data_IF_008080102920
#
_entry.id   IF_008080102920
#
_cell.length_a   1.000
_cell.length_b   1.000
_cell.length_c   1.000
_cell.angle_alpha   90.00
_cell.angle_beta   90.00
_cell.angle_gamma   90.00
#
_symmetry.space_group_name_H-M   'P 1'
#
loop_
_entity.id
_entity.type
_entity.pdbx_description
1 polymer ?
#
# COMPACT_ATOMS: atom_id res chain seq x y z
N UNK A 1 25.48 31.26 -59.91
CA UNK A 1 24.29 31.89 -59.14
C UNK A 1 23.73 31.06 -58.88
N UNK A 2 23.00 30.99 -57.90
CA UNK A 2 21.25 30.98 -57.05
C UNK A 2 21.07 29.48 -57.59
N UNK A 3 21.33 28.34 -57.27
CA UNK A 3 20.49 27.98 -55.78
C UNK A 3 18.97 27.77 -55.74
N UNK A 4 18.57 26.82 -55.52
CA UNK A 4 17.32 26.00 -54.64
C UNK A 4 17.58 25.31 -54.35
N UNK A 5 17.89 24.86 -53.01
CA UNK A 5 17.73 24.15 -51.89
C UNK A 5 16.56 24.11 -51.37
N UNK A 6 15.35 22.74 -51.42
CA UNK A 6 14.34 22.96 -50.06
C UNK A 6 13.38 22.49 -50.68
N UNK A 7 12.82 21.27 -49.34
CA UNK A 7 13.38 20.77 -48.64
C UNK A 7 12.29 19.30 -48.09
N UNK A 8 12.77 18.52 -47.35
CA UNK A 8 12.32 17.13 -47.39
C UNK A 8 11.79 17.61 -45.66
N UNK A 9 10.75 18.04 -45.18
CA UNK A 9 10.52 17.77 -43.92
C UNK A 9 10.17 16.49 -43.33
N UNK A 10 11.20 15.67 -42.60
CA UNK A 10 10.95 14.71 -41.92
C UNK A 10 10.63 14.67 -41.14
N UNK A 11 8.56 14.13 -41.28
CA UNK A 11 7.94 14.50 -40.14
C UNK A 11 8.49 12.91 -39.05
N UNK A 12 9.19 13.67 -38.04
CA UNK A 12 9.43 12.95 -37.15
C UNK A 12 8.17 12.53 -35.99
N UNK A 13 7.28 11.63 -36.47
CA UNK A 13 6.17 10.96 -35.55
C UNK A 13 7.29 10.41 -34.33
N UNK A 14 7.20 11.11 -33.35
CA UNK A 14 7.59 10.47 -32.01
C UNK A 14 5.96 9.68 -31.59
N UNK A 15 6.36 8.44 -31.48
CA UNK A 15 5.04 7.95 -30.95
C UNK A 15 5.87 7.88 -29.43
N UNK A 16 5.44 8.95 -28.74
CA UNK A 16 4.70 9.06 -27.26
C UNK A 16 3.94 7.46 -26.90
N UNK A 17 5.15 6.55 -26.82
CA UNK A 17 4.77 5.83 -25.80
C UNK A 17 4.15 6.47 -24.38
N UNK A 18 3.16 6.43 -24.11
CA UNK A 18 2.32 6.61 -23.05
C UNK A 18 2.67 5.70 -22.54
N UNK A 19 3.30 5.19 -21.34
CA UNK A 19 2.66 4.69 -20.31
C UNK A 19 1.66 4.73 -19.46
N UNK A 20 0.42 4.41 -19.86
CA UNK A 20 -0.65 4.48 -19.04
C UNK A 20 -0.07 3.70 -17.75
N UNK A 21 -0.34 5.25 -16.88
CA UNK A 21 0.07 5.03 -15.54
C UNK A 21 -1.26 4.30 -15.13
N UNK A 22 -1.38 2.83 -15.10
CA UNK A 22 -2.40 1.93 -14.39
C UNK A 22 -2.65 2.14 -13.21
N UNK A 23 -3.66 3.26 -13.47
CA UNK A 23 -4.50 3.83 -12.11
C UNK A 23 -4.30 2.64 -11.09
N UNK A 24 -3.26 1.94 -10.28
CA UNK A 24 -3.05 0.89 -9.10
C UNK A 24 -4.29 1.74 -8.36
N UNK A 25 -5.25 0.71 -8.41
CA UNK A 25 -6.86 0.46 -7.93
C UNK A 25 -6.47 0.24 -5.96
N UNK A 26 -4.85 -0.28 -6.27
CA UNK A 26 -4.12 -0.61 -4.90
C UNK A 26 -3.48 0.74 -4.29
N UNK A 27 -3.15 1.54 -3.59
CA UNK A 27 -2.37 2.99 -3.05
C UNK A 27 -0.93 1.89 -3.02
N UNK A 28 -0.08 2.40 -3.44
CA UNK A 28 0.83 1.44 -4.11
C UNK A 28 1.47 1.21 -2.89
N UNK A 29 1.98 -0.46 -2.89
CA UNK A 29 2.06 -1.12 -1.89
C UNK A 29 3.57 -1.04 -1.50
N UNK A 30 4.43 -1.02 0.09
CA UNK A 30 5.79 -1.04 0.09
C UNK A 30 6.07 -1.91 1.13
N UNK A 31 7.33 -2.29 0.41
CA UNK A 31 8.02 -3.46 1.56
C UNK A 31 8.55 -2.83 2.99
N UNK A 32 8.94 -3.68 3.65
CA UNK A 32 9.66 -2.92 5.10
C UNK A 32 10.74 -2.36 5.20
N UNK A 33 11.43 -1.44 3.46
CA UNK A 33 12.22 -1.01 3.93
C UNK A 33 11.75 0.67 3.10
N UNK A 34 10.58 0.40 2.85
CA UNK A 34 9.91 1.47 2.30
C UNK A 34 10.08 1.64 0.91
N UNK A 35 10.37 0.32 0.43
CA UNK A 35 10.75 0.05 -1.33
C UNK A 35 9.06 0.06 -1.91
N UNK A 36 8.94 0.70 -3.21
CA UNK A 36 7.76 0.27 -3.84
C UNK A 36 7.54 -1.50 -4.32
N UNK A 37 6.67 -1.37 -4.24
CA UNK A 37 6.82 -3.41 -4.76
C UNK A 37 5.77 -3.05 -5.68
N UNK A 38 6.17 -4.18 -7.13
CA UNK A 38 5.59 -4.06 -7.95
C UNK A 38 4.50 -4.92 -7.76
N UNK A 39 3.32 -4.27 -8.65
CA UNK A 39 2.27 -4.96 -8.63
C UNK A 39 1.46 -4.94 -10.27
N UNK A 40 0.99 -6.14 -10.02
CA UNK A 40 0.85 -6.34 -11.46
C UNK A 40 -1.01 -6.67 -11.61
N UNK A 41 -1.93 -6.06 -12.55
CA UNK A 41 -3.33 -6.94 -13.01
C UNK A 41 -3.02 -7.61 -13.75
N UNK A 42 -3.58 -9.30 -13.52
CA UNK A 42 -2.80 -10.48 -14.12
C UNK A 42 -4.20 -11.18 -14.76
N UNK A 43 -5.52 -10.72 -15.63
CA UNK A 43 -6.57 -11.49 -15.71
C UNK A 43 -6.56 -12.83 -15.44
N UNK A 44 -7.57 -13.76 -15.24
CA UNK A 44 -7.07 -15.28 -14.86
C UNK A 44 -6.16 -16.02 -14.13
N UNK A 45 -5.65 -15.35 -13.22
CA UNK A 45 -4.47 -15.58 -12.50
C UNK A 45 -5.38 -16.48 -11.65
N UNK A 46 -4.81 -17.92 -10.99
CA UNK A 46 -5.21 -19.22 -10.41
C UNK A 46 -4.64 -18.89 -9.13
N UNK A 47 -5.44 -17.55 -8.69
CA UNK A 47 -4.96 -16.99 -7.67
C UNK A 47 -5.84 -15.64 -7.41
N UNK A 48 -6.51 -15.50 -6.23
CA UNK A 48 -7.08 -14.02 -5.97
C UNK A 48 -5.71 -12.50 -5.71
N UNK A 49 -4.55 -13.32 -5.21
CA UNK A 49 -3.67 -12.29 -5.53
C UNK A 49 -2.01 -13.86 -5.48
N UNK A 50 -1.27 -13.13 -5.77
CA UNK A 50 -0.02 -14.45 -5.93
C UNK A 50 1.33 -13.12 -5.48
N UNK A 51 2.01 -14.20 -4.85
CA UNK A 51 3.43 -12.94 -4.19
C UNK A 51 4.30 -14.11 -4.94
N UNK A 52 5.20 -13.18 -5.35
CA UNK A 52 6.50 -13.76 -5.78
C UNK A 52 7.82 -13.41 -6.20
N UNK A 53 9.14 -13.90 -6.21
CA UNK A 53 10.51 -13.04 -6.34
C UNK A 53 10.87 -13.40 -7.86
N UNK A 54 11.24 -11.89 -8.47
CA UNK A 54 11.63 -11.47 -9.60
C UNK A 54 12.70 -10.75 -9.64
N UNK A 55 14.05 -11.01 -9.94
CA UNK A 55 15.18 -10.56 -10.09
C UNK A 55 15.76 -10.23 -8.86
N UNK A 56 15.08 -10.74 -7.78
CA UNK A 56 15.62 -10.69 -6.28
C UNK A 56 14.33 -9.29 -5.55
N UNK A 57 13.79 -9.12 -6.32
CA UNK A 57 12.61 -7.82 -5.88
C UNK A 57 11.27 -8.51 -5.70
N UNK A 58 10.12 -8.85 -4.78
CA UNK A 58 8.83 -9.05 -4.49
C UNK A 58 7.69 -8.39 -5.29
N UNK A 59 6.83 -9.25 -6.49
CA UNK A 59 5.99 -9.08 -6.90
C UNK A 59 4.55 -9.29 -6.88
N UNK A 60 3.64 -8.65 -6.54
CA UNK A 60 2.55 -8.79 -6.40
C UNK A 60 1.74 -9.13 -7.69
N UNK A 61 1.33 -10.38 -7.96
CA UNK A 61 0.30 -10.15 -9.14
C UNK A 61 -1.37 -10.56 -8.46
N UNK A 62 -2.35 -9.78 -8.89
CA UNK A 62 -3.72 -9.75 -8.62
C UNK A 62 -5.01 -10.03 -10.18
N UNK A 63 -5.54 -11.04 -9.69
CA UNK A 63 -7.13 -11.01 -10.71
C UNK A 63 -7.95 -10.01 -9.86
N UNK A 64 -8.87 -9.44 -10.14
CA UNK A 64 -10.25 -8.62 -9.54
C UNK A 64 -10.99 -9.18 -9.90
N UNK A 65 -11.11 -10.27 -10.81
CA UNK A 65 -12.22 -11.02 -11.16
C UNK A 65 -12.07 -12.32 -10.44
N UNK A 66 -11.23 -12.72 -10.27
CA UNK A 66 -11.08 -13.83 -9.07
C UNK A 66 -11.80 -14.29 -7.80
N UNK A 67 -12.81 -15.14 -7.14
CA UNK A 67 -13.64 -15.51 -6.61
C UNK A 67 -14.63 -14.34 -6.90
N UNK A 68 -15.28 -14.57 -7.77
CA UNK A 68 -16.75 -12.85 -8.37
C UNK A 68 -17.21 -13.25 -7.09
N UNK A 69 -18.04 -14.12 -6.36
CA UNK A 69 -19.18 -14.01 -5.11
C UNK A 69 -18.39 -13.35 -3.81
N UNK A 70 -17.23 -12.87 -3.81
CA UNK A 70 -16.68 -11.86 -3.22
C UNK A 70 -17.01 -10.58 -3.40
N UNK A 71 -17.25 -10.32 -2.20
CA UNK A 71 -17.13 -8.46 -2.22
C UNK A 71 -15.96 -7.94 -2.99
N UNK A 72 -15.82 -6.70 -3.63
CA UNK A 72 -14.90 -5.86 -3.56
C UNK A 72 -14.10 -5.33 -3.19
N UNK A 73 -14.71 -5.39 -1.54
CA UNK A 73 -13.47 -5.02 -0.28
C UNK A 73 -13.26 -6.12 0.18
N UNK A 74 -13.84 -7.70 0.32
CA UNK A 74 -13.15 -8.91 0.21
C UNK A 74 -11.66 -8.79 -0.39
N UNK A 75 -11.86 -8.58 -2.18
CA UNK A 75 -10.42 -9.00 -2.76
C UNK A 75 -10.01 -8.41 -2.34
N UNK A 76 -10.07 -6.98 -2.34
CA UNK A 76 -9.42 -5.71 -1.92
C UNK A 76 -8.38 -5.96 -0.49
N UNK A 77 -9.08 -6.72 0.57
CA UNK A 77 -8.27 -7.15 2.26
C UNK A 77 -7.64 -8.27 1.50
N UNK A 78 -7.71 -8.87 0.59
CA UNK A 78 -7.09 -10.38 0.47
C UNK A 78 -5.24 -9.36 -0.24
N UNK A 79 -5.47 -8.40 -1.37
CA UNK A 79 -4.65 -7.71 -1.77
C UNK A 79 -3.62 -7.04 -0.74
N UNK A 80 -4.99 -6.34 0.45
CA UNK A 80 -3.70 -5.33 1.54
C UNK A 80 -3.32 -6.09 2.67
N UNK A 81 -3.53 -7.70 2.75
CA UNK A 81 -2.61 -8.49 3.97
C UNK A 81 -1.69 -9.39 2.66
N UNK A 82 -1.69 -9.23 1.88
CA UNK A 82 -0.43 -9.73 0.87
C UNK A 82 0.37 -8.34 0.94
N UNK A 83 -0.07 -7.27 1.16
CA UNK A 83 1.07 -5.69 0.68
C UNK A 83 1.60 -5.83 2.06
N UNK A 84 0.82 -5.75 3.24
CA UNK A 84 1.38 -6.66 4.66
C UNK A 84 1.99 -7.30 5.48
N UNK A 85 2.10 -8.02 4.47
CA UNK A 85 3.30 -9.21 4.47
C UNK A 85 4.24 -8.66 4.03
N UNK A 86 4.36 -8.10 3.15
CA UNK A 86 6.29 -7.65 2.49
C UNK A 86 6.32 -6.27 3.67
N UNK A 87 4.96 -5.35 3.86
CA UNK A 87 5.70 -4.12 4.91
C UNK A 87 5.87 -4.59 6.57
N UNK A 88 5.23 -5.80 6.76
CA UNK A 88 5.77 -6.28 8.23
C UNK A 88 7.34 -7.22 8.09
N UNK A 89 8.00 -7.50 6.51
CA UNK A 89 9.40 -7.69 6.58
C UNK A 89 9.51 -8.96 6.52
N UNK A 90 8.26 -9.96 6.36
CA UNK A 90 7.89 -10.97 6.49
C UNK A 90 8.18 -11.82 4.76
N UNK A 91 9.01 -13.14 4.72
CA UNK A 91 9.85 -13.41 2.97
C UNK A 91 8.18 -13.18 2.21
N UNK A 92 8.86 -12.97 0.76
CA UNK A 92 7.78 -13.19 0.01
C UNK A 92 7.59 -14.48 -0.64
N UNK A 93 8.51 -15.18 -0.02
CA UNK A 93 8.29 -16.94 -0.82
C UNK A 93 7.73 -18.01 0.78
N UNK A 94 7.15 -19.24 0.65
CA UNK A 94 6.69 -19.80 1.46
C UNK A 94 6.16 -19.52 1.94
N UNK A 95 5.02 -20.40 2.99
CA UNK A 95 4.19 -20.12 3.61
C UNK A 95 4.16 -19.23 4.89
N UNK A 96 2.99 -18.64 5.67
CA UNK A 96 3.21 -18.12 6.56
C UNK A 96 3.08 -19.12 7.80
N UNK A 97 3.79 -18.62 8.99
CA UNK A 97 2.75 -19.47 10.18
C UNK A 97 1.61 -18.75 10.43
N UNK A 98 0.76 -19.34 11.45
CA UNK A 98 -0.21 -18.77 12.02
C UNK A 98 -0.08 -17.27 12.27
N UNK A 99 0.63 -17.43 13.32
CA UNK A 99 0.94 -16.15 13.81
C UNK A 99 1.45 -15.02 12.93
N UNK A 100 2.06 -15.25 12.46
CA UNK A 100 2.39 -13.98 11.16
C UNK A 100 1.26 -13.81 10.15
N UNK A 101 0.59 -14.79 9.98
CA UNK A 101 -0.56 -14.67 8.64
C UNK A 101 -1.59 -13.52 9.78
N UNK A 102 -1.96 -14.00 11.01
CA UNK A 102 -2.93 -12.91 11.98
C UNK A 102 -2.22 -11.70 11.62
N UNK A 103 -1.20 -11.72 12.39
CA UNK A 103 -0.35 -10.59 11.48
C UNK A 103 -0.51 -9.59 10.62
N UNK A 104 -0.24 -10.16 9.77
CA UNK A 104 -0.76 -9.44 8.15
C UNK A 104 -2.46 -9.37 8.00
N UNK A 105 -2.83 -9.78 8.12
CA UNK A 105 -4.36 -9.94 8.33
C UNK A 105 -4.68 -8.58 9.25
N UNK A 106 -4.47 -8.15 10.40
CA UNK A 106 -5.05 -7.24 11.27
C UNK A 106 -4.19 -6.04 10.25
N UNK A 107 -3.09 -6.36 9.81
CA UNK A 107 -2.10 -4.91 9.42
C UNK A 107 -3.01 -4.70 7.75
N UNK A 108 -3.39 -5.76 7.27
CA UNK A 108 -3.88 -5.64 6.14
C UNK A 108 -5.64 -4.44 6.41
N UNK A 109 -6.18 -5.10 7.50
CA UNK A 109 -7.18 -4.33 7.53
C UNK A 109 -7.05 -3.09 7.87
N UNK A 110 -6.13 -2.98 8.90
CA UNK A 110 -6.28 -1.65 9.35
C UNK A 110 -5.27 -0.51 7.94
N UNK A 111 -4.61 -1.13 7.00
CA UNK A 111 -4.49 -0.38 5.26
C UNK A 111 -5.95 -0.14 5.05
N UNK A 112 -6.21 -0.88 4.72
CA UNK A 112 -7.67 -0.09 4.40
C UNK A 112 -8.47 0.78 4.96
N UNK A 113 -8.51 0.55 6.19
CA UNK A 113 -9.40 1.60 7.22
C UNK A 113 -9.19 2.82 6.64
N UNK A 114 -7.61 2.74 7.68
CA UNK A 114 -6.85 4.19 7.59
C UNK A 114 -7.11 4.71 5.47
N UNK A 115 -7.23 4.16 4.36
CA UNK A 115 -6.85 4.25 3.06
C UNK A 115 -9.03 4.83 3.09
N UNK A 116 -9.87 4.31 3.81
CA UNK A 116 -11.11 4.67 3.32
C UNK A 116 -11.67 3.56 2.96
N UNK A 117 -10.98 2.77 2.15
CA UNK A 117 -11.41 1.95 1.33
C UNK A 117 -12.30 0.69 1.70
N UNK A 118 -12.83 0.69 2.93
CA UNK A 118 -13.97 -0.38 3.24
C UNK A 118 -15.52 0.20 3.06
N UNK A 119 -15.22 1.44 2.78
CA UNK A 119 -16.91 1.93 2.58
C UNK A 119 -17.39 1.72 3.64
N UNK A 120 -18.68 1.22 3.84
CA UNK A 120 -19.81 0.77 4.86
C UNK A 120 -19.76 -0.41 5.26
N UNK A 121 -18.20 -1.60 4.81
CA UNK A 121 -17.97 -2.58 5.33
C UNK A 121 -17.26 -2.53 6.28
N UNK A 122 -18.63 -2.98 7.60
CA UNK A 122 -17.43 -3.19 8.51
C UNK A 122 -17.11 -4.42 8.37
N UNK A 123 -15.79 -4.39 9.67
CA UNK A 123 -15.25 -5.50 9.92
C UNK A 123 -15.91 -7.31 9.95
N UNK A 124 -16.98 -6.96 10.82
CA UNK A 124 -17.85 -8.47 10.74
C UNK A 124 -18.30 -9.00 9.72
N UNK A 125 -19.01 -7.85 8.68
CA UNK A 125 -19.42 -8.17 7.41
C UNK A 125 -18.42 -9.06 6.45
N UNK A 126 -17.15 -8.04 6.35
CA UNK A 126 -15.77 -8.68 5.98
C UNK A 126 -15.64 -9.57 6.09
N UNK A 127 -15.65 -10.15 7.45
CA UNK A 127 -15.49 -11.59 7.98
C UNK A 127 -16.51 -12.82 7.17
N UNK A 128 -17.79 -12.19 7.45
CA UNK A 128 -18.37 -13.12 7.21
C UNK A 128 -18.06 -13.24 5.74
N UNK A 129 -18.48 -12.62 4.71
CA UNK A 129 -17.91 -12.81 3.52
C UNK A 129 -16.54 -13.17 2.98
N UNK A 130 -15.37 -13.25 3.88
CA UNK A 130 -14.04 -14.14 3.87
C UNK A 130 -14.43 -15.80 4.30
N UNK A 131 -15.41 -16.07 4.51
CA UNK A 131 -15.29 -17.70 4.83
C UNK A 131 -15.64 -18.29 3.57
N UNK A 132 -14.42 -18.66 3.35
CA UNK A 132 -14.42 -19.58 2.18
C UNK A 132 -14.24 -21.25 2.61
N UNK A 133 -14.89 -21.25 1.18
CA UNK A 133 -15.06 -23.00 1.38
C UNK A 133 -13.52 -23.49 0.94
N UNK A 134 -12.85 -25.16 1.13
CA UNK A 134 -11.94 -25.39 0.80
C UNK A 134 -10.93 -25.27 -0.57
N UNK A 135 -12.38 -25.38 -1.90
CA UNK A 135 -12.26 -24.89 -3.03
C UNK A 135 -11.56 -23.46 -3.05
N UNK A 136 -12.09 -22.87 -2.54
CA UNK A 136 -11.77 -20.83 -2.62
C UNK A 136 -10.64 -21.00 -1.84
N UNK A 137 -10.25 -21.42 -0.27
CA UNK A 137 -9.15 -21.54 0.33
C UNK A 137 -7.89 -21.81 -0.33
N UNK A 138 -7.85 -22.55 -1.51
CA UNK A 138 -6.67 -23.02 -2.42
C UNK A 138 -6.45 -21.62 -3.64
N UNK A 139 -7.38 -20.77 -3.40
CA UNK A 139 -7.14 -19.55 -4.37
C UNK A 139 -6.22 -18.41 -3.64
N UNK A 140 -5.86 -18.65 -2.19
CA UNK A 140 -5.31 -17.96 -1.36
C UNK A 140 -4.05 -18.33 -0.81
N UNK A 141 -3.04 -17.34 -0.80
CA UNK A 141 -1.92 -17.33 -0.54
C UNK A 141 -1.60 -17.76 0.68
N UNK A 142 -1.14 -19.17 1.68
CA UNK A 142 -0.67 -19.06 2.88
C UNK A 142 -1.50 -20.21 3.54
N UNK A 143 -1.46 -19.92 5.05
CA UNK A 143 -1.91 -21.17 5.75
C UNK A 143 -3.52 -21.61 5.62
N UNK A 144 -4.11 -22.22 5.15
CA UNK A 144 -5.73 -22.85 5.33
C UNK A 144 -6.25 -22.53 7.12
N UNK A 145 -6.76 -21.38 6.83
CA UNK A 145 -7.55 -21.10 8.49
C UNK A 145 -8.48 -20.10 7.78
N UNK A 146 -9.26 -20.45 8.97
CA UNK A 146 -10.19 -19.01 9.01
C UNK A 146 -9.66 -17.63 9.24
N UNK A 147 -10.19 -16.37 9.03
CA UNK A 147 -9.70 -15.09 8.83
C UNK A 147 -10.85 -14.58 9.83
N UNK A 148 -10.04 -13.61 11.01
CA UNK A 148 -10.93 -13.01 11.49
C UNK A 148 -10.08 -11.90 12.15
N UNK A 149 -10.78 -11.18 12.68
CA UNK A 149 -10.17 -9.67 12.89
C UNK A 149 -10.47 -9.16 14.74
N UNK A 150 -10.52 -10.50 15.46
CA UNK A 150 -10.89 -10.75 16.35
C UNK A 150 -9.84 -10.34 17.41
N UNK A 151 -9.36 -9.27 17.86
CA UNK A 151 -7.95 -9.15 18.64
C UNK A 151 -7.19 -8.49 17.58
N UNK A 152 -7.55 -8.15 16.59
CA UNK A 152 -6.33 -7.04 16.14
C UNK A 152 -7.48 -5.78 16.68
N UNK A 153 -6.17 -4.75 17.28
CA UNK A 153 -6.31 -3.71 17.95
C UNK A 153 -7.21 -2.63 16.68
N UNK A 154 -7.89 -2.03 16.96
CA UNK A 154 -8.17 -0.46 16.19
C UNK A 154 -6.92 -0.10 15.45
N UNK A 155 -5.99 0.42 14.63
CA UNK A 155 -5.40 1.46 14.36
C UNK A 155 -5.41 2.53 14.95
N UNK A 156 -4.74 2.43 16.17
CA UNK A 156 -4.28 3.20 16.80
C UNK A 156 -3.61 4.02 16.03
N UNK A 157 -3.63 5.72 15.87
CA UNK A 157 -2.75 6.40 14.84
C UNK A 157 -1.17 6.13 15.91
N UNK A 158 -0.65 4.65 14.71
CA UNK A 158 0.89 5.05 15.12
C UNK A 158 1.38 6.54 14.22
N UNK A 159 2.20 7.89 15.15
CA UNK A 159 2.79 8.00 14.68
C UNK A 159 2.26 8.92 13.11
N UNK A 160 1.31 9.04 13.10
CA UNK A 160 0.14 9.78 11.85
C UNK A 160 0.05 11.32 13.31
N UNK A 161 0.75 12.26 13.34
CA UNK A 161 0.09 13.81 13.78
C UNK A 161 -1.42 13.46 13.28
N UNK A 162 -2.08 13.14 14.25
CA UNK A 162 -3.47 13.51 13.79
C UNK A 162 -3.71 15.09 13.58
N UNK A 163 -3.93 15.17 12.51
CA UNK A 163 -4.42 16.23 11.54
C UNK A 163 -6.04 15.49 11.65
N UNK A 164 -6.31 15.85 13.00
CA UNK A 164 -7.81 16.00 13.49
C UNK A 164 -8.29 17.18 12.22
N UNK A 165 -9.18 16.37 11.52
CA UNK A 165 -10.27 17.15 10.78
C UNK A 165 -10.75 18.06 11.42
N UNK A 166 -10.65 18.72 12.93
CA UNK A 166 -11.35 19.27 13.85
C UNK A 166 -10.84 20.96 13.38
N UNK A 167 -11.79 21.15 12.16
CA UNK A 167 -11.68 22.47 11.37
C UNK A 167 -10.70 22.56 10.65
N UNK A 168 -10.51 22.92 9.19
CA UNK A 168 -10.02 23.21 8.02
C UNK A 168 -8.60 24.11 8.50
N UNK A 169 -7.75 23.82 8.92
CA UNK A 169 -6.74 24.90 9.36
C UNK A 169 -5.65 24.47 8.69
N UNK A 170 -5.83 24.95 7.03
CA UNK A 170 -5.11 24.31 6.03
C UNK A 170 -3.47 24.67 6.65
N UNK A 171 -3.67 26.12 7.02
CA UNK A 171 -1.87 26.60 7.35
C UNK A 171 -1.07 25.34 8.38
N UNK A 172 -2.19 25.14 9.45
CA UNK A 172 -0.85 24.33 10.59
C UNK A 172 -0.79 23.07 9.98
N UNK A 173 -1.86 22.44 8.97
CA UNK A 173 -1.30 21.05 8.26
C UNK A 173 -0.34 21.25 7.24
N UNK A 174 -0.43 22.20 6.16
CA UNK A 174 0.74 22.57 5.57
C UNK A 174 2.05 22.68 6.40
N UNK A 175 2.21 23.24 7.71
CA UNK A 175 3.23 23.45 8.40
C UNK A 175 3.96 22.08 8.84
N UNK A 176 2.74 21.36 9.44
CA UNK A 176 3.06 20.32 9.49
C UNK A 176 3.61 18.86 8.82
N UNK A 177 3.02 18.81 7.74
CA UNK A 177 3.75 18.16 6.61
C UNK A 177 5.13 18.94 6.15
N UNK A 178 5.19 19.96 5.84
CA UNK A 178 6.75 20.19 5.77
C UNK A 178 7.60 19.75 6.66
N UNK A 179 7.53 19.73 7.90
CA UNK A 179 8.16 19.38 8.93
C UNK A 179 8.14 17.56 9.28
N UNK A 180 7.56 17.02 8.74
CA UNK A 180 7.56 15.39 8.33
C UNK A 180 7.87 15.17 7.07
N UNK A 181 8.24 16.04 6.17
CA UNK A 181 9.17 15.61 4.79
C UNK A 181 10.37 15.12 5.37
N UNK A 182 10.91 16.15 6.13
CA UNK A 182 12.61 15.89 6.47
C UNK A 182 12.65 14.79 7.19
N UNK A 183 11.64 14.40 8.53
CA UNK A 183 11.54 13.07 8.97
C UNK A 183 11.78 12.43 8.75
N UNK A 184 10.88 11.74 7.46
CA UNK A 184 10.77 10.94 6.60
C UNK A 184 12.28 10.31 6.05
N UNK A 185 12.71 11.62 5.72
CA UNK A 185 14.14 11.36 4.91
C UNK A 185 15.08 10.72 5.60
N UNK A 186 15.08 11.76 6.58
CA UNK A 186 15.85 11.44 7.87
C UNK A 186 15.94 9.47 8.41
N UNK A 187 14.72 9.77 8.66
CA UNK A 187 14.25 7.65 9.06
C UNK A 187 14.66 6.68 8.07
N UNK A 188 14.57 7.13 6.56
CA UNK A 188 14.98 6.21 5.65
C UNK A 188 16.60 5.77 5.51
N UNK A 189 17.14 6.42 6.65
CA UNK A 189 18.88 6.75 6.44
C UNK A 189 19.24 5.86 8.09
N UNK A 190 18.11 5.97 8.98
CA UNK A 190 19.01 4.95 10.29
C UNK A 190 18.66 3.80 10.08
N UNK A 191 19.15 3.18 11.37
CA UNK A 191 19.34 1.61 11.02
C UNK A 191 17.98 1.49 12.18
N UNK A 192 16.96 0.79 12.59
CA UNK A 192 16.34 0.01 13.29
C UNK A 192 16.27 0.78 14.85
N UNK A 193 15.72 2.23 14.65
CA UNK A 193 15.43 2.77 15.75
C UNK A 193 15.99 3.65 16.50
N UNK A 194 17.18 4.04 15.68
CA UNK A 194 18.20 4.93 16.37
C UNK A 194 18.20 6.57 15.62
N UNK A 195 17.57 6.64 15.87
CA UNK A 195 16.92 8.22 14.89
C UNK A 195 16.39 9.64 16.00
N UNK A 196 16.86 8.96 17.38
CA UNK A 196 16.35 10.57 18.44
C UNK A 196 16.68 11.84 17.54
N UNK A 197 17.87 11.89 17.05
CA UNK A 197 17.86 13.45 16.23
C UNK A 197 16.75 13.88 15.09
N UNK A 198 16.17 12.61 14.48
CA UNK A 198 15.45 12.92 13.36
C UNK A 198 14.49 13.45 14.44
N UNK A 199 13.79 12.80 15.22
CA UNK A 199 12.27 12.59 16.17
C UNK A 199 12.18 14.25 16.76
N UNK A 200 13.68 14.58 17.12
CA UNK A 200 13.88 16.07 18.12
C UNK A 200 13.69 16.77 17.06
N UNK A 201 14.42 16.83 15.85
CA UNK A 201 14.35 18.15 14.65
C UNK A 201 12.64 18.19 14.60
N UNK A 202 12.29 16.92 13.96
CA UNK A 202 10.75 17.03 13.68
C UNK A 202 9.77 17.83 15.41
N UNK A 203 10.03 17.66 16.05
CA UNK A 203 9.30 18.15 17.19
C UNK A 203 10.07 19.81 17.33
N UNK A 204 11.16 19.94 17.27
CA UNK A 204 11.27 21.22 17.19
C UNK A 204 10.56 22.42 15.84
N UNK A 205 10.47 21.65 14.73
CA UNK A 205 9.62 22.30 13.50
C UNK A 205 8.56 22.16 13.96
N UNK A 206 7.77 21.29 15.03
CA UNK A 206 6.15 20.90 14.59
C UNK A 206 5.91 22.08 15.82
N UNK A 207 6.67 22.28 17.08
CA UNK A 207 6.38 22.94 17.40
C UNK A 207 6.07 24.76 17.14
N UNK A 208 6.96 25.27 16.08
CA UNK A 208 6.90 26.48 15.30
C UNK A 208 5.53 26.74 14.63
N UNK A 209 4.93 25.47 14.81
CA UNK A 209 3.27 25.16 14.05
C UNK A 209 2.23 26.04 14.43
N UNK A 210 2.76 25.57 16.01
CA UNK A 210 2.02 26.38 16.86
C UNK A 210 1.13 27.15 16.85
N UNK A 211 1.82 28.36 16.35
CA UNK A 211 1.34 30.06 15.68
C UNK A 211 0.76 29.89 14.55
N UNK A 212 0.30 28.92 14.10
CA UNK A 212 -0.86 28.44 12.79
C UNK A 212 -1.68 27.97 13.18
N UNK A 213 -2.53 27.39 14.55
CA UNK A 213 -3.33 27.01 14.81
C UNK A 213 -4.70 28.15 15.21
#
# INVERSE_FOLDING_TARGET
MRALAAGLLAMLTAAGVQAQEEETLYGGCTDARGGKVMTLRTPGLQAVVALSVEGGQAVIRYDDQALPRLLPESRLFLFARTCARLNLGYSAQGELDETQARRADCAGLAMLRRAGQLGNVTPAALEADLRLSDAESAWLPGPRRAITFAGCADPRPRGNLAVRDEGERPGWNACIRACAAPLYQCQSRCAAGACGECESRYQACSRGCEAQR
#
